data_IF_891881401541
#
_entry.id   IF_891881401541
#
_cell.length_a   1.000
_cell.length_b   1.000
_cell.length_c   1.000
_cell.angle_alpha   90.00
_cell.angle_beta   90.00
_cell.angle_gamma   90.00
#
_symmetry.space_group_name_H-M   'P 1'
#
loop_
_entity.id
_entity.type
_entity.pdbx_description
1 polymer ?
#
# COMPACT_ATOMS: atom_id res chain seq x y z
N UNK A 1 -10.79 -23.96 33.78
CA UNK A 1 -9.12 -24.35 33.16
C UNK A 1 -9.32 -24.58 31.91
N UNK A 2 -10.44 -24.95 31.10
CA UNK A 2 -10.54 -25.26 29.51
C UNK A 2 -10.92 -23.85 28.55
N UNK A 3 -11.65 -22.86 29.81
CA UNK A 3 -11.34 -21.66 29.28
C UNK A 3 -10.78 -20.62 28.98
N UNK A 4 -9.68 -20.67 30.25
CA UNK A 4 -8.21 -19.91 30.35
C UNK A 4 -7.29 -20.14 29.37
N UNK A 5 -7.15 -21.62 28.74
CA UNK A 5 -6.32 -22.26 27.74
C UNK A 5 -6.84 -21.98 26.32
N UNK A 6 -7.88 -21.35 26.34
CA UNK A 6 -8.72 -21.25 24.91
C UNK A 6 -8.78 -19.31 24.83
N UNK A 7 -8.79 -18.77 26.33
CA UNK A 7 -8.15 -17.57 25.75
C UNK A 7 -6.74 -17.32 25.64
N UNK A 8 -5.75 -18.31 26.32
CA UNK A 8 -3.90 -18.13 26.18
C UNK A 8 -4.20 -18.53 24.12
N UNK A 9 -4.40 -19.45 23.76
CA UNK A 9 -4.05 -19.66 22.78
C UNK A 9 -5.15 -19.03 21.57
N UNK A 10 -5.79 -17.87 22.18
CA UNK A 10 -6.54 -16.73 21.26
C UNK A 10 -5.59 -15.69 21.51
N UNK A 11 -4.76 -15.45 22.44
CA UNK A 11 -4.30 -14.21 22.78
C UNK A 11 -2.69 -14.77 22.78
N UNK A 12 -2.23 -15.89 23.45
CA UNK A 12 -0.79 -15.39 23.12
C UNK A 12 -0.04 -16.25 21.83
N UNK A 13 0.77 -15.32 21.27
CA UNK A 13 1.04 -15.96 20.07
C UNK A 13 2.13 -17.05 19.79
N UNK A 14 1.74 -17.81 19.18
CA UNK A 14 2.29 -19.46 18.62
C UNK A 14 3.82 -19.11 18.27
N UNK A 15 4.69 -19.86 18.30
CA UNK A 15 6.05 -20.06 17.84
C UNK A 15 6.34 -19.71 16.37
N UNK A 16 5.46 -20.38 15.95
CA UNK A 16 5.47 -19.65 14.73
C UNK A 16 5.13 -18.27 13.91
N UNK A 17 4.01 -17.80 14.87
CA UNK A 17 3.95 -16.63 14.76
C UNK A 17 4.89 -15.91 15.56
N UNK A 18 5.49 -16.02 16.15
CA UNK A 18 6.66 -14.95 16.85
C UNK A 18 7.57 -15.51 15.84
N UNK A 19 8.18 -16.65 14.88
CA UNK A 19 8.97 -16.74 14.28
C UNK A 19 8.85 -16.00 12.99
N UNK A 20 7.61 -16.00 12.45
CA UNK A 20 7.28 -15.10 11.17
C UNK A 20 7.17 -13.81 11.51
N UNK A 21 6.96 -12.92 12.77
CA UNK A 21 7.21 -11.65 12.90
C UNK A 21 8.83 -11.41 13.25
N UNK A 22 9.42 -12.37 13.88
CA UNK A 22 10.73 -11.76 13.70
C UNK A 22 11.48 -11.89 12.10
N UNK A 23 11.41 -12.83 11.30
CA UNK A 23 11.63 -12.35 9.72
C UNK A 23 11.09 -11.59 9.49
N UNK A 24 10.18 -10.73 9.41
CA UNK A 24 9.27 -9.59 9.07
C UNK A 24 9.86 -8.81 9.27
N UNK A 25 10.66 -8.29 11.10
CA UNK A 25 11.28 -7.13 12.00
C UNK A 25 12.56 -7.42 10.80
N UNK A 26 13.28 -8.18 10.62
CA UNK A 26 14.48 -8.38 10.20
C UNK A 26 14.21 -7.83 9.12
N UNK A 27 13.35 -7.91 7.98
CA UNK A 27 13.22 -7.65 6.55
C UNK A 27 12.96 -6.28 6.42
N UNK A 28 12.58 -5.52 7.67
CA UNK A 28 12.02 -3.96 7.58
C UNK A 28 13.82 -3.63 7.79
N UNK A 29 14.57 -4.26 8.85
CA UNK A 29 15.87 -3.51 8.84
C UNK A 29 16.79 -3.94 7.54
N UNK A 30 16.49 -4.39 6.99
CA UNK A 30 17.44 -4.88 5.48
C UNK A 30 16.83 -4.09 4.51
N UNK A 31 15.79 -3.51 4.52
CA UNK A 31 14.61 -2.27 3.54
C UNK A 31 15.55 -1.13 4.00
N UNK A 32 15.44 -0.99 5.14
CA UNK A 32 16.18 0.35 6.02
C UNK A 32 17.66 0.55 5.73
N UNK A 33 18.71 -0.49 5.37
CA UNK A 33 19.91 -1.40 4.99
C UNK A 33 19.96 -1.00 3.60
N UNK A 34 18.89 -0.90 2.69
CA UNK A 34 19.44 -1.15 1.09
C UNK A 34 19.63 -2.53 0.79
N UNK A 35 19.15 -3.11 1.60
CA UNK A 35 19.12 -4.87 0.86
C UNK A 35 17.93 -5.32 0.22
N UNK A 36 17.09 -5.45 -0.34
CA UNK A 36 15.88 -5.29 -0.48
C UNK A 36 15.87 -6.77 -1.00
N UNK A 37 17.06 -7.65 -1.88
CA UNK A 37 17.20 -8.82 -2.15
C UNK A 37 16.88 -9.70 -1.26
N UNK A 38 17.52 -9.05 0.01
CA UNK A 38 17.76 -10.16 1.54
C UNK A 38 16.55 -9.98 2.14
N UNK A 39 15.57 -8.40 1.96
CA UNK A 39 14.57 -8.56 3.13
C UNK A 39 13.14 -9.46 2.02
N UNK A 40 13.70 -9.56 0.62
CA UNK A 40 12.59 -10.16 0.39
C UNK A 40 12.39 -11.43 0.18
N UNK A 41 13.93 -12.12 0.92
CA UNK A 41 13.91 -13.53 1.26
C UNK A 41 13.16 -13.84 2.63
N UNK A 42 13.90 -12.72 3.34
CA UNK A 42 12.80 -12.96 4.76
C UNK A 42 11.78 -13.07 4.80
N UNK A 43 10.85 -11.88 3.96
CA UNK A 43 9.53 -11.67 3.69
C UNK A 43 8.78 -13.19 3.52
N UNK A 44 9.29 -13.40 2.38
CA UNK A 44 8.84 -15.17 1.73
C UNK A 44 9.14 -16.32 3.09
N UNK A 45 10.23 -16.25 3.56
CA UNK A 45 10.26 -17.00 4.83
C UNK A 45 9.16 -17.05 5.94
N UNK A 46 8.62 -15.47 6.34
CA UNK A 46 7.93 -14.87 6.84
C UNK A 46 6.39 -15.65 6.48
N UNK A 47 6.38 -15.70 5.32
CA UNK A 47 4.82 -15.68 4.73
C UNK A 47 4.72 -17.39 4.73
N UNK A 48 5.44 -17.71 4.90
CA UNK A 48 6.02 -19.29 4.85
C UNK A 48 5.58 -20.15 5.91
N UNK A 49 6.27 -19.41 7.00
CA UNK A 49 6.25 -19.87 8.45
C UNK A 49 4.66 -19.77 8.82
N UNK A 50 4.00 -18.22 8.61
CA UNK A 50 3.00 -17.89 9.12
C UNK A 50 2.05 -17.60 7.84
N UNK A 51 1.20 -18.16 7.20
CA UNK A 51 0.25 -17.55 6.36
C UNK A 51 -0.84 -16.72 6.11
N UNK A 52 -0.94 -17.26 7.72
CA UNK A 52 -2.15 -15.67 8.36
C UNK A 52 -1.68 -14.68 8.24
N UNK A 53 -0.21 -14.38 8.44
CA UNK A 53 0.44 -12.90 8.79
C UNK A 53 -0.01 -11.72 7.70
N UNK A 54 -1.13 -11.16 7.52
CA UNK A 54 -1.53 -10.35 6.70
C UNK A 54 -0.23 -8.73 6.49
N UNK A 55 0.12 -9.17 7.77
CA UNK A 55 1.27 -7.79 7.86
C UNK A 55 2.29 -7.83 7.07
N UNK A 56 3.19 -9.25 7.30
CA UNK A 56 4.58 -9.83 6.55
C UNK A 56 3.86 -10.01 4.91
N UNK A 57 2.95 -10.51 4.46
CA UNK A 57 2.54 -10.56 3.43
C UNK A 57 2.03 -9.18 2.22
N UNK A 58 1.60 -8.00 3.02
CA UNK A 58 1.59 -7.12 2.15
C UNK A 58 2.56 -6.57 1.76
N UNK A 59 3.51 -6.70 3.21
CA UNK A 59 5.56 -6.13 2.79
C UNK A 59 5.77 -6.70 1.65
N UNK A 60 5.60 -8.34 1.58
CA UNK A 60 5.66 -9.26 0.55
C UNK A 60 5.81 -8.81 -0.99
N UNK A 61 4.93 -8.71 -0.79
CA UNK A 61 3.71 -8.28 -2.24
C UNK A 61 4.12 -6.87 -2.96
N UNK A 62 4.00 -5.74 -1.92
CA UNK A 62 4.75 -4.53 -2.07
C UNK A 62 6.05 -4.60 -2.61
N UNK A 63 7.55 -5.09 -1.61
CA UNK A 63 8.71 -4.88 -1.93
C UNK A 63 8.25 -5.87 -3.42
N UNK A 64 7.65 -6.79 -4.27
CA UNK A 64 7.87 -7.61 -4.84
C UNK A 64 7.14 -6.82 -6.63
N UNK A 65 6.51 -5.54 -6.37
CA UNK A 65 5.96 -4.80 -6.89
C UNK A 65 6.53 -3.59 -7.49
N UNK A 66 7.20 -2.87 -6.45
CA UNK A 66 8.43 -2.32 -6.43
C UNK A 66 9.67 -3.07 -7.56
N UNK A 67 10.20 -3.64 -7.62
CA UNK A 67 10.85 -4.60 -8.30
C UNK A 67 10.17 -5.24 -9.99
N UNK A 68 8.94 -4.76 -10.08
CA UNK A 68 8.25 -5.21 -11.36
C UNK A 68 8.14 -7.10 -11.36
N UNK A 69 8.05 -7.52 -9.97
CA UNK A 69 7.96 -9.29 -10.36
C UNK A 69 6.68 -9.51 -10.23
N UNK A 70 5.87 -9.01 -10.98
CA UNK A 70 4.53 -8.88 -10.61
C UNK A 70 3.59 -10.21 -11.05
N UNK A 71 4.01 -11.26 -11.88
CA UNK A 71 3.36 -12.40 -11.73
C UNK A 71 3.91 -13.17 -10.27
N UNK A 72 5.00 -13.11 -9.41
CA UNK A 72 5.27 -13.09 -8.29
C UNK A 72 4.49 -12.74 -7.16
N UNK A 73 3.96 -11.11 -7.42
CA UNK A 73 3.27 -10.67 -6.87
C UNK A 73 1.88 -10.83 -6.83
N UNK A 74 1.52 -11.10 -7.90
CA UNK A 74 -0.10 -11.58 -8.16
C UNK A 74 -0.17 -12.87 -7.42
N UNK A 75 0.88 -14.21 -7.70
CA UNK A 75 0.52 -15.35 -6.65
C UNK A 75 0.89 -14.81 -5.17
N UNK A 76 1.53 -14.71 -4.86
CA UNK A 76 1.48 -13.83 -2.98
C UNK A 76 0.23 -13.18 -2.66
N UNK A 77 -0.62 -12.39 -3.78
CA UNK A 77 -1.83 -11.46 -3.02
C UNK A 77 -2.83 -12.84 -3.73
N UNK A 78 -2.80 -13.73 -4.28
CA UNK A 78 -4.05 -14.51 -4.10
C UNK A 78 -4.84 -14.94 -3.22
N UNK A 79 -3.76 -15.32 -1.96
CA UNK A 79 -4.85 -15.41 -0.57
C UNK A 79 -5.44 -14.64 0.08
N UNK A 80 -4.89 -13.04 -0.28
CA UNK A 80 -5.76 -11.94 0.56
C UNK A 80 -6.46 -11.43 0.02
N UNK A 81 -6.96 -11.66 -2.00
CA UNK A 81 -7.74 -10.86 -2.69
C UNK A 81 -9.07 -10.63 -2.08
N UNK A 82 -9.33 -11.29 -1.33
CA UNK A 82 -11.36 -11.59 -1.07
C UNK A 82 -10.98 -10.63 0.66
N UNK A 83 -9.77 -10.05 0.75
CA UNK A 83 -9.89 -9.26 1.97
C UNK A 83 -9.95 -7.65 1.90
N UNK A 84 -9.65 -7.05 0.25
CA UNK A 84 -9.51 -6.01 0.08
C UNK A 84 -10.84 -5.32 0.52
N UNK A 85 -11.80 -5.81 0.51
CA UNK A 85 -12.65 -4.85 0.88
C UNK A 85 -12.85 -4.51 2.33
N UNK A 86 -11.69 -4.86 3.34
CA UNK A 86 -12.17 -5.03 4.88
C UNK A 86 -10.60 -4.64 4.98
N UNK A 87 -9.31 -4.60 4.26
CA UNK A 87 -8.45 -3.99 4.52
C UNK A 87 -7.53 -2.93 3.21
N UNK A 88 -8.02 -1.23 3.47
CA UNK A 88 -7.23 -0.94 2.45
C UNK A 88 -5.75 -0.86 2.15
N UNK A 89 -4.51 -1.19 2.84
CA UNK A 89 -3.77 -1.52 2.25
C UNK A 89 -3.44 -2.53 1.34
N UNK A 90 -4.64 -3.66 1.47
CA UNK A 90 -4.66 -4.54 0.27
C UNK A 90 -5.24 -4.27 -0.61
N UNK A 91 -6.59 -3.27 -0.45
CA UNK A 91 -6.69 -2.75 -1.47
C UNK A 91 -5.94 -2.07 -2.42
N UNK A 92 -4.87 -1.24 -2.07
CA UNK A 92 -4.31 -0.51 -2.56
C UNK A 92 -3.04 -1.01 -3.58
N UNK A 93 -2.73 -2.38 -2.79
CA UNK A 93 -1.99 -3.31 -3.86
C UNK A 93 -2.72 -3.64 -4.75
N UNK A 94 -4.35 -4.36 -4.55
CA UNK A 94 -5.05 -4.56 -5.73
C UNK A 94 -4.98 -3.66 -7.01
N UNK A 95 -4.96 -1.86 -6.66
CA UNK A 95 -5.00 -1.28 -7.68
C UNK A 95 -3.30 -1.13 -8.60
N UNK A 96 -2.53 -1.52 -7.30
CA UNK A 96 -0.90 -1.22 -7.81
C UNK A 96 -0.57 -2.34 -8.75
N UNK A 97 -1.50 -3.57 -8.30
CA UNK A 97 -1.19 -5.22 -9.06
C UNK A 97 -2.02 -4.75 -10.76
N UNK A 98 -3.39 -3.96 -10.93
CA UNK A 98 -3.69 -3.88 -11.68
C UNK A 98 -3.41 -2.49 -12.71
N UNK A 99 -2.83 -1.55 -12.20
CA UNK A 99 -1.70 -0.65 -12.79
C UNK A 99 -0.69 -1.14 -13.67
N UNK A 100 -0.14 -2.54 -13.44
CA UNK A 100 1.24 -2.94 -13.69
C UNK A 100 1.15 -3.80 -14.71
N UNK A 101 -0.92 -5.04 -14.52
CA UNK A 101 -1.08 -5.33 -15.58
C UNK A 101 -1.47 -4.30 -16.62
N UNK A 102 -1.90 -3.39 -16.84
CA UNK A 102 -2.62 -2.46 -17.97
C UNK A 102 -1.07 -1.45 -18.55
N UNK A 103 0.32 -1.81 -17.59
CA UNK A 103 0.94 -1.07 -18.05
C UNK A 103 1.60 -1.31 -19.65
N UNK A 104 1.64 -2.82 -19.28
CA UNK A 104 2.20 -3.53 -20.95
C UNK A 104 1.45 -3.62 -21.74
N UNK A 105 0.13 -2.90 -21.98
CA UNK A 105 -0.34 -2.46 -23.09
C UNK A 105 -0.63 -1.30 -23.25
N UNK A 106 -0.57 -0.17 -22.14
CA UNK A 106 -0.35 1.22 -22.32
C UNK A 106 0.23 1.81 -23.88
N UNK A 107 -0.49 2.88 -24.21
CA UNK A 107 -0.66 3.80 -25.03
C UNK A 107 0.70 4.15 -25.13
N UNK A 108 2.08 4.90 -25.64
CA UNK A 108 3.37 5.49 -25.16
C UNK A 108 2.54 6.73 -24.64
N UNK A 109 3.54 6.82 -23.34
CA UNK A 109 3.42 8.62 -22.83
C UNK A 109 3.29 9.88 -23.38
N UNK A 110 3.88 10.05 -24.14
CA UNK A 110 4.35 11.00 -25.19
C UNK A 110 2.87 11.31 -26.16
N UNK A 111 2.46 10.31 -26.89
CA UNK A 111 0.93 10.36 -26.92
C UNK A 111 0.09 10.60 -26.45
N UNK A 112 -0.10 10.04 -24.68
CA UNK A 112 -1.14 10.50 -23.82
C UNK A 112 -0.80 11.62 -23.60
N UNK A 113 0.29 12.22 -23.40
CA UNK A 113 0.68 13.54 -23.33
C UNK A 113 0.11 14.51 -24.09
N UNK A 114 0.10 14.18 -25.63
CA UNK A 114 -0.01 14.87 -26.66
C UNK A 114 -1.52 15.12 -26.67
N UNK A 115 -2.30 13.73 -26.50
CA UNK A 115 -3.63 13.85 -26.21
C UNK A 115 -4.43 15.19 -25.60
N UNK A 116 -3.84 14.93 -24.00
CA UNK A 116 -4.37 15.88 -22.83
C UNK A 116 -3.51 17.50 -23.45
N UNK A 117 -2.87 17.18 -23.69
CA UNK A 117 -2.35 18.59 -24.53
C UNK A 117 -3.61 19.39 -25.24
N UNK A 118 -3.73 18.51 -26.13
CA UNK A 118 -5.12 18.68 -27.35
C UNK A 118 -6.27 18.52 -26.69
N UNK A 119 -6.76 18.12 -25.67
CA UNK A 119 -8.19 18.10 -24.66
C UNK A 119 -7.27 18.13 -23.25
N UNK A 120 -8.09 19.02 -22.85
CA UNK A 120 -7.52 19.03 -21.22
C UNK A 120 -8.62 17.92 -20.62
N UNK A 121 -9.72 17.68 -21.07
CA UNK A 121 -10.34 16.83 -20.47
C UNK A 121 -11.03 15.38 -21.16
N UNK A 122 -9.61 14.74 -21.95
CA UNK A 122 -9.59 13.44 -21.81
C UNK A 122 -9.41 12.76 -20.67
N UNK A 123 -10.13 13.01 -20.05
CA UNK A 123 -10.11 11.78 -18.58
C UNK A 123 -9.37 10.27 -18.83
N UNK A 124 -9.49 9.45 -20.04
CA UNK A 124 -9.42 8.29 -20.04
C UNK A 124 -8.06 8.68 -20.66
N UNK A 125 -7.13 9.06 -21.14
CA UNK A 125 -5.57 9.48 -21.76
C UNK A 125 -5.01 9.80 -20.41
N UNK A 126 -5.66 10.69 -19.45
CA UNK A 126 -5.22 11.17 -18.28
C UNK A 126 -5.68 10.01 -17.03
N UNK A 127 -6.27 8.91 -17.11
CA UNK A 127 -6.07 7.54 -16.57
C UNK A 127 -5.23 6.83 -16.82
N UNK A 128 -4.98 6.39 -18.66
CA UNK A 128 -4.31 5.45 -19.04
C UNK A 128 -2.46 6.17 -18.24
N UNK A 129 -2.27 7.53 -18.29
CA UNK A 129 -0.87 8.56 -18.10
C UNK A 129 -0.56 7.73 -16.44
N UNK A 130 -1.88 8.17 -15.75
CA UNK A 130 -1.94 7.79 -14.46
C UNK A 130 -1.35 6.41 -13.94
N UNK A 131 -2.02 5.61 -14.77
CA UNK A 131 -1.78 3.93 -14.74
C UNK A 131 -0.33 3.57 -14.97
N UNK A 132 0.39 4.28 -15.89
CA UNK A 132 1.77 4.05 -15.84
C UNK A 132 2.47 4.51 -15.54
N UNK A 133 2.85 5.98 -14.67
CA UNK A 133 2.91 6.56 -13.87
C UNK A 133 3.28 5.51 -12.43
N UNK A 134 1.72 5.40 -12.24
CA UNK A 134 1.62 4.14 -11.16
C UNK A 134 2.38 2.91 -10.83
N UNK A 135 2.02 2.36 -11.87
CA UNK A 135 3.00 1.02 -12.35
C UNK A 135 4.65 1.21 -12.37
N UNK A 136 4.94 2.26 -12.66
CA UNK A 136 6.61 2.09 -12.45
C UNK A 136 6.74 3.10 -11.60
N UNK A 137 5.68 3.29 -10.02
CA UNK A 137 6.38 3.78 -8.69
C UNK A 137 6.17 5.27 -8.57
N UNK A 138 6.29 5.75 -9.85
CA UNK A 138 5.69 7.36 -9.91
C UNK A 138 4.81 8.20 -9.17
N UNK A 139 4.79 7.33 -8.03
CA UNK A 139 3.23 7.78 -7.23
C UNK A 139 2.72 9.46 -7.50
N UNK A 140 3.86 10.83 -6.95
CA UNK A 140 3.59 11.69 -7.28
C UNK A 140 3.33 12.17 -8.96
N UNK A 141 3.66 11.31 -9.84
CA UNK A 141 3.20 11.38 -11.39
C UNK A 141 1.90 11.02 -11.60
N UNK A 142 1.84 10.19 -10.71
CA UNK A 142 0.32 9.31 -10.79
C UNK A 142 -0.76 10.48 -10.17
N UNK A 143 -0.85 10.86 -9.07
CA UNK A 143 -1.47 11.23 -8.72
C UNK A 143 -1.97 13.09 -8.78
N UNK A 144 -0.90 13.42 -9.52
CA UNK A 144 -1.21 15.03 -10.63
C UNK A 144 -2.30 14.51 -11.40
N UNK A 145 -1.94 13.78 -12.29
CA UNK A 145 -2.90 12.89 -13.57
C UNK A 145 -4.48 12.73 -12.86
N UNK A 146 -4.62 12.09 -11.57
CA UNK A 146 -5.50 11.67 -10.95
C UNK A 146 -6.79 13.17 -10.83
N UNK A 147 -5.31 13.83 -9.89
CA UNK A 147 -6.14 15.22 -9.62
C UNK A 147 -6.90 15.83 -10.44
N UNK A 148 -6.06 16.38 -11.39
CA UNK A 148 -6.88 16.58 -12.50
C UNK A 148 -8.24 16.01 -12.79
N UNK A 149 -8.50 14.85 -13.02
CA UNK A 149 -9.57 14.61 -13.00
C UNK A 149 -10.66 14.71 -12.03
N UNK A 150 -10.45 14.60 -11.07
CA UNK A 150 -10.89 14.43 -9.66
C UNK A 150 -11.84 15.89 -9.61
N UNK A 151 -10.95 16.99 -9.66
CA UNK A 151 -10.94 18.44 -9.52
C UNK A 151 -12.05 18.82 -10.95
N UNK A 152 -12.30 18.49 -12.13
CA UNK A 152 -13.13 18.59 -13.14
C UNK A 152 -14.43 18.05 -13.48
N UNK A 153 -14.42 16.49 -12.55
CA UNK A 153 -15.42 15.66 -12.53
C UNK A 153 -15.04 14.41 -11.28
N UNK A 154 -15.53 15.14 -10.36
CA UNK A 154 -15.36 13.89 -8.86
C UNK A 154 -16.37 12.54 -8.95
N UNK A 155 -16.75 12.41 -9.70
CA UNK A 155 -17.58 11.43 -10.09
C UNK A 155 -17.31 10.27 -11.55
N UNK A 156 -16.49 10.40 -11.64
CA UNK A 156 -16.16 9.95 -13.45
C UNK A 156 -15.54 8.66 -13.43
N UNK A 157 -16.31 7.88 -13.86
CA UNK A 157 -15.95 6.36 -13.65
C UNK A 157 -16.01 5.66 -12.37
N UNK A 158 -17.70 6.33 -12.11
CA UNK A 158 -17.82 5.78 -10.78
C UNK A 158 -16.45 5.61 -9.44
N UNK A 159 -16.27 7.34 -9.15
CA UNK A 159 -15.26 7.85 -8.39
C UNK A 159 -13.70 6.78 -9.02
N UNK A 160 -13.28 6.42 -10.13
CA UNK A 160 -12.13 5.36 -9.66
C UNK A 160 -11.05 6.48 -9.79
N UNK A 161 -10.86 7.54 -10.30
CA UNK A 161 -9.59 8.64 -10.52
C UNK A 161 -9.23 8.86 -9.03
N UNK A 162 -10.62 9.00 -7.97
CA UNK A 162 -10.38 9.10 -6.53
C UNK A 162 -9.96 7.98 -5.87
N UNK A 163 -10.57 6.38 -6.16
CA UNK A 163 -10.34 5.34 -5.29
C UNK A 163 -8.58 5.06 -5.53
N UNK A 164 -8.34 5.45 -6.94
CA UNK A 164 -6.71 5.31 -7.28
C UNK A 164 -6.24 5.96 -6.34
N UNK A 165 -6.29 7.27 -6.38
CA UNK A 165 -5.75 8.00 -5.89
C UNK A 165 -5.35 7.76 -4.08
N UNK A 166 -6.92 7.84 -3.49
CA UNK A 166 -6.50 7.23 -2.14
C UNK A 166 -5.24 6.16 -2.03
N UNK A 167 -5.81 4.90 -2.84
CA UNK A 167 -4.63 4.00 -2.87
C UNK A 167 -3.24 4.09 -2.96
N UNK A 168 -3.10 4.66 -3.97
CA UNK A 168 -1.43 5.82 -4.15
C UNK A 168 -1.46 6.14 -2.55
N UNK A 169 -2.15 6.49 -1.91
CA UNK A 169 -1.59 7.21 -0.39
C UNK A 169 -1.07 6.18 0.47
N UNK A 170 -2.04 5.16 0.19
CA UNK A 170 -2.27 4.18 1.29
C UNK A 170 -0.73 3.39 0.96
N UNK A 171 -0.28 3.15 -0.65
CA UNK A 171 1.01 2.35 -0.78
C UNK A 171 2.13 3.23 -0.39
N UNK A 172 1.99 4.46 -0.56
CA UNK A 172 3.20 5.47 -0.05
C UNK A 172 3.33 6.05 1.63
N UNK A 173 2.21 5.28 2.51
CA UNK A 173 1.73 5.62 3.67
C UNK A 173 2.79 4.36 4.39
N UNK A 174 3.91 5.22 5.66
CA UNK A 174 4.56 3.90 6.55
C UNK A 174 3.93 3.42 6.79
N UNK A 175 4.24 2.09 7.48
CA UNK A 175 3.48 1.51 8.71
C UNK A 175 3.46 2.14 10.28
N UNK A 176 2.15 2.00 10.74
CA UNK A 176 2.74 3.14 12.09
C UNK A 176 3.15 1.86 12.69
N UNK A 177 4.39 2.73 13.46
CA UNK A 177 5.17 1.69 14.47
C UNK A 177 4.17 0.85 15.59
N UNK A 178 4.61 -0.18 15.34
CA UNK A 178 4.08 -1.31 16.14
C UNK A 178 4.75 -0.98 17.69
N UNK A 179 3.26 -0.24 18.62
CA UNK A 179 3.69 0.03 20.23
C UNK A 179 4.13 -1.65 20.46
N UNK A 180 4.86 -1.95 20.86
CA UNK A 180 5.57 -2.83 22.00
C UNK A 180 4.85 -3.21 22.75
N UNK A 181 4.26 -4.45 23.02
CA UNK A 181 3.20 -4.98 23.62
C UNK A 181 3.34 -4.55 25.38
N UNK A 182 4.16 -4.14 25.78
CA UNK A 182 5.18 -4.25 26.96
C UNK A 182 4.87 -2.94 27.49
N UNK A 183 4.54 -2.01 26.92
CA UNK A 183 4.18 -0.55 27.14
C UNK A 183 2.58 -0.30 27.63
N UNK A 184 1.67 -1.04 27.42
CA UNK A 184 -0.03 -0.63 27.66
C UNK A 184 -0.40 -0.91 29.09
N UNK A 185 0.48 -0.88 30.09
CA UNK A 185 0.07 -1.31 31.31
C UNK A 185 0.51 0.13 32.24
N UNK A 186 -0.59 1.09 31.72
CA UNK A 186 -0.97 2.19 33.11
C UNK A 186 -0.46 3.34 32.99
N UNK A 187 -0.50 4.46 31.88
CA UNK A 187 -0.78 5.31 31.72
C UNK A 187 -2.27 6.18 30.83
N UNK A 188 -3.13 6.12 31.60
CA UNK A 188 -4.34 7.50 30.97
C UNK A 188 -3.92 8.54 30.83
N UNK A 189 -2.78 8.78 30.07
CA UNK A 189 -2.04 10.12 29.81
C UNK A 189 -2.92 10.34 28.81
N UNK A 190 -3.89 11.52 29.46
CA UNK A 190 -4.27 12.24 28.51
C UNK A 190 -3.31 13.69 27.82
N UNK A 191 -2.39 12.89 27.45
CA UNK A 191 -1.45 14.44 26.83
C UNK A 191 -1.94 14.00 25.23
N UNK A 192 -2.54 14.61 24.60
CA UNK A 192 -2.49 14.99 23.25
C UNK A 192 -1.19 14.90 22.21
N UNK A 193 -0.09 14.09 23.04
CA UNK A 193 0.36 13.95 21.59
C UNK A 193 0.61 12.49 20.71
N UNK A 194 -0.83 12.16 20.59
CA UNK A 194 -0.69 11.23 19.14
C UNK A 194 1.00 11.20 18.70
N UNK A 195 1.18 9.46 19.15
CA UNK A 195 3.15 9.77 18.57
C UNK A 195 2.65 10.10 17.02
N UNK A 196 3.88 11.07 17.15
CA UNK A 196 4.00 11.44 16.01
C UNK A 196 4.54 10.61 14.91
N UNK A 197 3.50 10.17 14.05
CA UNK A 197 4.10 9.69 12.47
C UNK A 197 4.76 10.30 11.85
N UNK A 198 6.21 9.65 11.90
CA UNK A 198 6.84 10.76 10.72
C UNK A 198 5.78 11.40 9.73
N UNK A 199 5.98 12.92 9.88
CA UNK A 199 4.99 13.33 9.07
C UNK A 199 5.81 12.88 7.62
N UNK A 200 5.71 12.12 6.46
CA UNK A 200 5.98 12.65 4.85
C UNK A 200 5.21 13.50 4.36
N UNK A 201 6.20 14.78 4.13
CA UNK A 201 5.62 16.10 3.72
C UNK A 201 4.99 15.88 2.55
N UNK A 202 5.44 14.96 1.58
CA UNK A 202 4.69 15.09 0.19
C UNK A 202 3.70 14.02 0.61
N UNK A 203 3.28 13.41 1.42
CA UNK A 203 2.12 12.61 1.74
C UNK A 203 1.41 13.37 2.57
N UNK A 204 1.32 14.20 3.18
CA UNK A 204 0.71 14.99 3.47
C UNK A 204 -0.03 16.51 2.65
N UNK A 205 1.04 16.84 1.81
CA UNK A 205 1.14 17.53 0.61
C UNK A 205 -0.47 17.04 -0.70
N UNK A 206 -0.13 16.01 -0.66
CA UNK A 206 -1.02 15.18 -1.36
C UNK A 206 -2.40 14.67 -0.98
N UNK A 207 -2.79 14.70 0.42
CA UNK A 207 -3.76 14.44 1.58
C UNK A 207 -4.19 15.54 1.16
N UNK A 208 -4.11 16.93 1.45
CA UNK A 208 -4.15 18.07 1.34
C UNK A 208 -4.92 18.65 0.33
N UNK A 209 -3.93 18.64 -0.90
CA UNK A 209 -4.11 19.14 -2.77
C UNK A 209 -5.90 17.83 -2.91
N UNK A 210 -5.95 16.30 -2.45
CA UNK A 210 -7.33 16.02 -2.86
C UNK A 210 -7.88 16.32 -1.58
N UNK A 211 -8.12 17.22 -0.59
CA UNK A 211 -9.40 17.47 0.44
C UNK A 211 -9.72 18.74 -0.45
N UNK A 212 -9.18 19.53 -0.47
CA UNK A 212 -8.97 21.08 -1.95
C UNK A 212 -9.86 20.64 -2.77
N UNK A 213 -9.71 19.45 -3.65
CA UNK A 213 -10.06 18.83 -5.15
C UNK A 213 -11.62 18.66 -5.16
N UNK A 214 -11.76 17.89 -3.21
CA UNK A 214 -13.71 17.71 -3.10
C UNK A 214 -13.92 18.47 -2.28
N UNK A 215 -13.90 19.55 -2.03
CA UNK A 215 -14.70 20.43 -1.05
C UNK A 215 -14.76 21.98 -2.28
#
# INVERSE_FOLDING_TARGET
>A
ESQIRAFLHKHVPTADEQEAQAEAEEAEALIADGDPEAALAKLQQAVAIDPGNDDARYDYVKLLLERGALAQAEAAFEPVAKKTALDARLDALAHWIAAQRKAGAARNPDVLASAIAANKRDFEARFELSQTHFAAGRFTAAMDELLEIVMRDKAWSSDLARKTYVAILAVMAKPAPKLAAGEAKGALELTGKAAAVSADPVLDQYRRKLSMALF
#
